data_IF_677604261187
#
_entry.id   IF_677604261187
#
_cell.length_a   1.000
_cell.length_b   1.000
_cell.length_c   1.000
_cell.angle_alpha   90.00
_cell.angle_beta   90.00
_cell.angle_gamma   90.00
#
_symmetry.space_group_name_H-M   'P 1'
#
loop_
_entity.id
_entity.type
_entity.pdbx_description
1 polymer ?
#
# COMPACT_ATOMS: atom_id res chain seq x y z
N UNK A 1 21.65 -12.96 -4.03
CA UNK A 1 21.23 -12.10 -5.03
C UNK A 1 19.97 -11.71 -3.98
N UNK A 2 19.78 -10.31 -4.31
CA UNK A 2 19.06 -9.97 -3.68
C UNK A 2 17.55 -10.12 -3.50
N UNK A 3 16.84 -10.48 -2.91
CA UNK A 3 15.63 -10.52 -2.98
C UNK A 3 15.34 -9.48 -3.74
N UNK A 4 14.35 -9.06 -4.60
CA UNK A 4 13.58 -8.28 -5.18
C UNK A 4 12.16 -8.14 -4.38
N UNK A 5 12.00 -6.65 -3.75
CA UNK A 5 10.86 -6.83 -2.82
C UNK A 5 9.87 -5.97 -4.36
N UNK A 6 8.98 -6.12 -4.79
CA UNK A 6 7.97 -5.83 -5.64
C UNK A 6 8.02 -4.29 -5.84
N UNK A 7 7.57 -3.96 -7.46
CA UNK A 7 7.94 -2.74 -7.64
C UNK A 7 6.12 -2.21 -7.44
N UNK A 8 5.94 -1.55 -6.55
CA UNK A 8 4.98 -0.75 -6.40
C UNK A 8 4.36 0.07 -7.47
N UNK A 9 3.17 -0.24 -8.15
CA UNK A 9 2.06 0.17 -9.27
C UNK A 9 1.75 1.89 -8.47
N UNK A 10 2.05 2.82 -8.74
CA UNK A 10 1.48 3.90 -8.25
C UNK A 10 1.03 4.98 -9.26
N UNK A 11 -0.23 5.46 -9.45
CA UNK A 11 -1.26 6.44 -10.56
C UNK A 11 -1.64 6.88 -9.83
N UNK A 12 -2.48 8.39 -10.87
CA UNK A 12 -3.17 9.05 -10.39
C UNK A 12 -4.07 9.41 -11.03
N UNK A 13 -5.07 9.87 -10.64
CA UNK A 13 -5.98 10.07 -11.75
C UNK A 13 -6.64 11.72 -11.07
N UNK A 14 -6.90 12.99 -11.84
CA UNK A 14 -7.20 13.65 -11.93
C UNK A 14 -6.25 14.51 -10.77
N UNK A 15 -4.86 13.98 -10.76
CA UNK A 15 -4.12 14.75 -9.84
C UNK A 15 -2.46 14.19 -10.54
N UNK A 16 -2.10 15.21 -10.46
CA UNK A 16 -0.68 15.28 -11.19
C UNK A 16 0.38 14.93 -10.00
N UNK A 17 1.32 13.23 -10.15
CA UNK A 17 1.89 12.49 -9.25
C UNK A 17 2.78 13.25 -8.84
N UNK A 18 3.80 13.81 -8.28
CA UNK A 18 4.84 14.61 -8.32
C UNK A 18 5.91 13.51 -8.22
N UNK A 19 7.62 13.43 -8.50
CA UNK A 19 8.37 12.36 -8.39
C UNK A 19 8.25 12.52 -6.84
N UNK A 20 8.15 14.06 -5.67
CA UNK A 20 8.64 13.40 -4.37
C UNK A 20 7.30 13.04 -3.57
N UNK A 21 6.29 12.79 -4.14
CA UNK A 21 5.20 12.18 -3.51
C UNK A 21 5.34 10.83 -3.74
N UNK A 22 5.87 10.20 -4.97
CA UNK A 22 6.06 8.93 -5.68
C UNK A 22 7.36 8.26 -4.65
N UNK A 23 8.46 8.99 -4.02
CA UNK A 23 9.31 8.87 -3.20
C UNK A 23 8.84 8.52 -2.07
N UNK A 24 8.23 9.85 -1.30
CA UNK A 24 7.17 9.68 -0.17
C UNK A 24 6.55 7.80 -0.42
N UNK A 25 5.69 7.66 -0.71
CA UNK A 25 5.13 6.08 -0.75
C UNK A 25 5.68 5.55 -1.05
N UNK A 26 7.23 5.26 -1.87
CA UNK A 26 7.86 4.18 -1.74
C UNK A 26 9.00 4.60 -0.35
N UNK A 27 9.34 5.16 0.12
CA UNK A 27 9.99 5.53 1.37
C UNK A 27 9.22 4.59 2.19
N UNK A 28 7.63 4.86 2.58
CA UNK A 28 6.58 4.44 3.23
C UNK A 28 6.86 2.80 3.59
N UNK A 29 6.52 2.15 2.07
CA UNK A 29 6.30 1.29 1.65
C UNK A 29 7.88 0.49 2.25
N UNK A 30 9.14 0.76 1.55
CA UNK A 30 9.87 0.08 2.26
C UNK A 30 9.78 -0.23 3.46
N UNK A 31 9.28 0.24 4.37
CA UNK A 31 9.17 0.22 5.98
C UNK A 31 8.22 -1.06 6.50
N UNK A 32 7.49 -1.69 5.55
CA UNK A 32 6.14 -2.87 5.90
C UNK A 32 7.45 -3.91 6.05
N UNK A 33 7.40 -4.99 6.73
CA UNK A 33 7.52 -5.46 7.64
C UNK A 33 7.86 -6.59 6.70
N UNK A 34 9.06 -7.59 6.57
CA UNK A 34 9.56 -8.44 5.90
C UNK A 34 8.53 -9.25 5.35
N UNK A 35 8.32 -9.81 6.29
CA UNK A 35 7.54 -10.91 5.92
C UNK A 35 6.12 -10.56 4.78
N UNK A 36 6.13 -9.42 5.39
CA UNK A 36 4.96 -8.95 4.03
C UNK A 36 5.36 -8.91 2.82
N UNK A 37 6.47 -8.33 3.06
CA UNK A 37 7.37 -8.02 1.56
C UNK A 37 7.79 -9.06 0.74
N UNK A 38 7.85 -9.78 1.30
CA UNK A 38 8.49 -11.74 0.83
C UNK A 38 7.70 -12.39 0.26
N UNK A 39 5.81 -11.76 0.58
CA UNK A 39 4.89 -12.76 0.35
C UNK A 39 3.96 -12.12 -0.38
N UNK A 40 4.39 -10.95 -1.03
CA UNK A 40 3.37 -9.72 -1.30
C UNK A 40 3.93 -10.25 -3.10
N UNK A 41 2.77 -10.16 -4.17
CA UNK A 41 2.87 -10.77 -5.65
C UNK A 41 3.04 -9.16 -6.22
N UNK A 42 1.69 -8.19 -5.44
CA UNK A 42 1.61 -7.01 -6.29
C UNK A 42 1.07 -6.24 -5.61
N UNK A 43 1.79 -4.68 -5.41
CA UNK A 43 0.92 -3.58 -5.14
C UNK A 43 0.85 -2.50 -5.36
N UNK A 44 -0.54 -2.13 -5.49
CA UNK A 44 -1.16 -1.12 -6.11
C UNK A 44 -1.51 0.32 -5.52
N UNK A 45 -1.26 1.01 -5.71
CA UNK A 45 -1.80 2.32 -5.50
C UNK A 45 -2.63 3.36 -6.04
N UNK A 46 -3.60 3.77 -6.17
CA UNK A 46 -4.49 4.76 -7.00
C UNK A 46 -4.66 6.28 -6.25
N UNK A 47 -4.36 7.29 -6.20
CA UNK A 47 -4.53 8.71 -6.19
C UNK A 47 -5.46 9.25 -7.06
N UNK A 48 -6.81 9.57 -6.34
CA UNK A 48 -7.60 9.92 -6.77
C UNK A 48 -8.47 11.58 -6.42
N UNK A 49 -7.77 12.53 -6.88
CA UNK A 49 -8.32 13.78 -6.29
C UNK A 49 -9.53 14.29 -6.56
N UNK A 50 -10.47 14.39 -5.45
CA UNK A 50 -11.97 15.26 -6.13
C UNK A 50 -12.53 16.43 -5.17
N UNK A 51 -12.64 17.56 -6.09
CA UNK A 51 -12.52 18.74 -5.03
C UNK A 51 -11.51 18.89 -4.31
N UNK A 52 -11.67 19.07 -2.78
CA UNK A 52 -10.56 19.42 -1.89
C UNK A 52 -10.09 17.58 -1.58
N UNK A 53 -10.93 16.74 -1.37
CA UNK A 53 -10.11 15.65 -0.97
C UNK A 53 -9.60 14.78 -2.03
N UNK A 54 -8.55 13.53 -1.16
CA UNK A 54 -7.85 12.68 -1.81
C UNK A 54 -8.49 11.20 -1.35
N UNK A 55 -8.71 10.69 -2.71
CA UNK A 55 -9.52 9.17 -2.06
C UNK A 55 -7.88 8.19 -2.51
N UNK A 56 -7.41 7.56 -1.38
CA UNK A 56 -6.43 6.40 -2.23
C UNK A 56 -7.11 5.38 -1.78
N UNK A 57 -6.74 4.11 -2.79
CA UNK A 57 -6.83 3.18 -2.55
C UNK A 57 -5.69 2.06 -2.58
N UNK A 58 -5.57 0.94 -1.62
CA UNK A 58 -4.38 0.19 -2.05
C UNK A 58 -5.20 -1.43 -2.04
N UNK A 59 -4.36 -1.95 -3.29
CA UNK A 59 -4.53 -3.36 -3.27
C UNK A 59 -3.35 -4.16 -3.27
N UNK A 60 -3.18 -4.84 -2.23
CA UNK A 60 -2.09 -5.67 -2.19
C UNK A 60 -2.39 -7.83 -2.74
N UNK A 61 -1.95 -8.44 -3.22
CA UNK A 61 -2.02 -9.32 -3.87
C UNK A 61 -0.82 -9.99 -2.79
N UNK A 62 -0.87 -11.12 -2.43
CA UNK A 62 -0.13 -11.68 -1.50
C UNK A 62 -0.12 -13.34 -2.62
N UNK A 63 1.29 -13.71 -2.76
CA UNK A 63 1.55 -14.30 -3.71
C UNK A 63 0.44 -16.40 -3.62
N UNK A 64 -0.25 -16.11 -2.15
CA UNK A 64 -0.80 -17.17 -1.92
C UNK A 64 -2.30 -16.94 -2.31
N UNK A 65 -2.98 -15.82 -2.68
CA UNK A 65 -3.94 -15.66 -3.46
C UNK A 65 -5.30 -14.73 -2.82
N UNK A 66 -4.93 -14.25 -2.04
CA UNK A 66 -5.17 -13.25 -0.70
C UNK A 66 -4.96 -11.48 -1.62
N UNK A 67 -5.95 -10.64 -1.69
CA UNK A 67 -6.22 -10.00 -1.54
C UNK A 67 -6.49 -9.03 -0.86
N UNK A 68 -5.88 -7.62 -0.28
CA UNK A 68 -6.13 -6.78 0.68
C UNK A 68 -6.84 -5.64 0.19
N UNK A 69 -7.77 -4.95 0.26
CA UNK A 69 -8.03 -3.67 -0.26
C UNK A 69 -8.33 -2.57 0.78
N UNK A 70 -7.55 -1.51 0.84
CA UNK A 70 -7.98 -0.75 1.88
C UNK A 70 -7.82 0.67 1.24
N UNK A 71 -8.60 1.46 1.60
CA UNK A 71 -8.99 2.97 1.52
C UNK A 71 -9.11 4.00 2.23
N UNK A 72 -8.68 4.81 1.97
CA UNK A 72 -8.42 5.88 2.64
C UNK A 72 -8.77 7.52 1.73
N UNK A 73 -9.45 8.65 2.56
CA UNK A 73 -9.68 9.60 2.62
C UNK A 73 -8.94 10.68 3.12
N UNK A 74 -8.76 11.88 2.50
CA UNK A 74 -8.36 13.12 3.47
C UNK A 74 -8.20 14.16 3.02
N UNK A 75 -7.85 15.36 3.35
CA UNK A 75 -7.82 16.20 2.81
C UNK A 75 -6.21 16.57 2.69
N UNK A 76 -5.33 16.16 3.19
CA UNK A 76 -3.76 15.93 3.71
C UNK A 76 -3.41 14.82 3.32
N UNK A 77 -2.73 14.84 2.00
CA UNK A 77 -2.38 13.84 0.74
C UNK A 77 -1.29 13.26 1.37
N UNK A 78 -0.16 13.69 2.32
CA UNK A 78 1.01 12.68 3.39
C UNK A 78 0.36 12.18 4.38
N UNK A 79 -0.43 12.46 4.40
CA UNK A 79 -1.09 12.03 6.36
C UNK A 79 -1.97 11.33 5.84
N UNK A 80 -3.33 11.37 4.65
CA UNK A 80 -3.77 10.01 4.02
C UNK A 80 -2.60 8.86 3.66
N UNK A 81 -1.75 9.16 3.20
CA UNK A 81 -0.83 7.94 2.55
C UNK A 81 -0.21 7.34 3.74
N UNK A 82 0.05 8.51 5.01
CA UNK A 82 0.56 7.43 6.08
C UNK A 82 -0.72 6.93 6.60
N UNK A 83 -1.82 7.07 7.00
CA UNK A 83 -2.80 6.10 7.64
C UNK A 83 -3.17 5.11 6.75
N UNK A 84 -3.45 5.18 5.25
CA UNK A 84 -3.27 4.23 4.54
C UNK A 84 -1.79 3.11 4.80
N UNK A 85 -1.27 3.22 4.84
CA UNK A 85 0.03 2.22 4.44
C UNK A 85 0.13 1.64 5.91
N UNK A 86 0.06 2.48 6.86
CA UNK A 86 -0.41 2.00 8.53
C UNK A 86 -1.09 0.73 8.84
N UNK A 87 -2.40 0.80 7.75
CA UNK A 87 -3.79 -0.03 7.41
C UNK A 87 -3.36 -0.93 7.02
N UNK A 88 -2.61 -0.55 5.92
CA UNK A 88 -2.25 -1.82 5.04
C UNK A 88 -1.40 -3.01 5.95
N UNK A 89 -0.13 -2.08 6.68
CA UNK A 89 0.50 -2.92 7.36
C UNK A 89 -0.05 -4.20 8.73
N UNK A 90 -1.55 -2.95 9.44
CA UNK A 90 -1.80 -3.97 9.90
C UNK A 90 -2.78 -4.74 9.69
N UNK A 91 -3.48 -4.19 8.57
CA UNK A 91 -4.40 -5.77 8.23
C UNK A 91 -3.22 -6.94 7.34
N UNK A 92 -2.37 -6.78 7.01
CA UNK A 92 -1.41 -7.53 6.67
C UNK A 92 -0.90 -8.36 7.45
N UNK A 93 -0.54 -8.07 8.54
CA UNK A 93 -0.02 -8.44 9.52
C UNK A 93 -1.14 -9.36 10.53
N UNK A 94 -2.38 -9.04 10.30
CA UNK A 94 -3.36 -10.04 10.67
C UNK A 94 -3.80 -11.15 9.68
N UNK A 95 -3.66 -11.05 8.47
CA UNK A 95 -3.72 -12.30 7.65
C UNK A 95 -2.41 -12.95 8.01
N UNK A 96 -1.50 -12.47 7.96
CA UNK A 96 -0.08 -13.67 8.48
C UNK A 96 -0.25 -14.52 9.29
N UNK A 97 -0.62 -13.64 10.73
CA UNK A 97 -1.43 -14.55 11.88
C UNK A 97 -2.51 -15.44 12.05
N UNK A 98 -3.21 -15.10 11.14
CA UNK A 98 -4.45 -15.70 10.74
C UNK A 98 -3.93 -17.47 9.38
N UNK A 99 -3.14 -16.65 9.12
CA UNK A 99 -2.17 -18.41 8.43
C UNK A 99 -1.70 -19.05 9.43
N UNK A 100 -0.79 -18.56 10.11
CA UNK A 100 -0.21 -19.02 11.34
C UNK A 100 -0.92 -20.04 12.21
N UNK A 101 -1.86 -19.40 12.59
CA UNK A 101 -3.10 -20.28 13.02
C UNK A 101 -3.86 -21.05 13.14
N UNK A 102 -3.79 -21.13 11.31
CA UNK A 102 -4.79 -21.87 11.37
C UNK A 102 -4.07 -23.36 10.58
N UNK A 103 -3.74 -24.08 11.10
CA UNK A 103 -2.55 -25.32 10.89
C UNK A 103 -3.51 -26.27 10.55
#
# INVERSE_FOLDING_TARGET
MKEKFMEPKIQAINYHLSNSTKDFIIKKLEKLGTHIKQNSESLKITIKKENDIFDIDAHLHFNWGKIIHIKEEGKELYHSIENLIERLQNTANKEKNKKDTVK
#
